data_IF_151302423465
#
_entry.id   IF_151302423465
#
_cell.length_a   1.000
_cell.length_b   1.000
_cell.length_c   1.000
_cell.angle_alpha   90.00
_cell.angle_beta   90.00
_cell.angle_gamma   90.00
#
_symmetry.space_group_name_H-M   'P 1'
#
loop_
_entity.id
_entity.type
_entity.pdbx_description
1 polymer ?
#
# COMPACT_ATOMS: atom_id res chain seq x y z
N UNK A 1 2.81 12.63 -17.75
CA UNK A 1 2.16 11.51 -16.33
C UNK A 1 2.89 10.58 -16.32
N UNK A 2 3.84 10.46 -15.69
CA UNK A 2 4.58 8.77 -15.39
C UNK A 2 3.59 7.90 -14.39
N UNK A 3 4.10 6.91 -14.52
CA UNK A 3 3.14 5.80 -13.74
C UNK A 3 4.48 4.61 -13.43
N UNK A 4 4.32 3.89 -12.21
CA UNK A 4 4.70 3.21 -11.79
C UNK A 4 4.30 2.29 -12.26
N UNK A 5 4.29 0.91 -12.83
CA UNK A 5 3.58 -0.56 -12.70
C UNK A 5 4.44 -1.72 -11.84
N UNK A 6 3.74 -1.73 -10.43
CA UNK A 6 4.19 -2.96 -9.62
C UNK A 6 3.55 -4.43 -9.93
N UNK A 7 3.95 -5.27 -9.54
CA UNK A 7 3.65 -6.52 -10.10
C UNK A 7 3.89 -7.59 -8.25
N UNK A 8 2.32 -7.57 -7.20
CA UNK A 8 1.91 -7.93 -6.27
C UNK A 8 2.28 -9.44 -6.27
N UNK A 9 2.91 -10.12 -6.17
CA UNK A 9 2.81 -11.47 -6.20
C UNK A 9 3.29 -12.26 -5.31
N UNK A 10 2.71 -13.66 -4.38
CA UNK A 10 2.94 -14.30 -3.26
C UNK A 10 2.18 -15.49 -3.05
N UNK A 11 1.99 -16.52 -2.46
CA UNK A 11 1.51 -17.62 -2.18
C UNK A 11 0.59 -17.37 -1.53
N UNK A 12 0.32 -16.61 -0.62
CA UNK A 12 -0.97 -15.87 -0.07
C UNK A 12 -0.43 -14.49 0.33
N UNK A 13 -1.62 -13.37 0.43
CA UNK A 13 -1.58 -12.00 0.29
C UNK A 13 -3.16 -11.67 0.91
N UNK A 14 -2.62 -10.50 2.43
CA UNK A 14 -3.39 -10.23 2.95
C UNK A 14 -3.18 -8.48 2.79
N UNK A 15 -4.92 -7.86 2.41
CA UNK A 15 -5.50 -6.64 1.99
C UNK A 15 -6.51 -5.92 3.11
N UNK A 16 -6.44 -5.66 4.59
CA UNK A 16 -7.38 -5.36 5.44
C UNK A 16 -7.61 -4.47 5.06
N UNK A 17 -9.05 -3.70 5.09
CA UNK A 17 -9.11 -2.33 5.00
C UNK A 17 -10.20 -1.82 6.26
N UNK A 18 -11.26 -2.86 7.03
CA UNK A 18 -11.85 -2.59 8.10
C UNK A 18 -11.48 -4.47 8.73
N UNK A 19 -11.60 -4.15 10.07
CA UNK A 19 -11.15 -5.39 10.84
C UNK A 19 -11.97 -5.05 12.47
N UNK A 20 -13.31 -5.87 12.67
CA UNK A 20 -13.26 -6.08 14.26
C UNK A 20 -12.44 -6.58 15.22
N UNK A 21 -11.63 -5.86 15.67
CA UNK A 21 -10.60 -6.64 16.79
C UNK A 21 -10.20 -8.09 16.52
N UNK A 22 -11.07 -8.74 16.60
CA UNK A 22 -10.88 -10.04 16.42
C UNK A 22 -10.70 -11.30 14.77
N UNK A 23 -11.36 -10.53 13.91
CA UNK A 23 -11.50 -10.69 12.94
C UNK A 23 -10.95 -10.06 11.74
N UNK A 24 -10.10 -10.75 10.96
CA UNK A 24 -9.19 -10.10 10.09
C UNK A 24 -9.15 -10.10 8.78
N UNK A 25 -10.27 -9.38 8.33
CA UNK A 25 -10.61 -9.23 6.54
C UNK A 25 -9.68 -9.09 5.68
N UNK A 26 -9.86 -9.80 4.82
CA UNK A 26 -8.81 -8.82 3.52
C UNK A 26 -9.67 -8.73 2.44
N UNK A 27 -9.46 -8.21 1.57
CA UNK A 27 -9.65 -7.58 0.32
C UNK A 27 -9.30 -8.66 -0.87
N UNK A 28 -10.09 -8.69 -1.53
CA UNK A 28 -9.42 -9.49 -3.03
C UNK A 28 -8.42 -8.62 -3.83
N UNK A 29 -8.34 -7.34 -3.80
CA UNK A 29 -7.47 -6.32 -4.42
C UNK A 29 -6.81 -5.89 -3.29
N UNK A 30 -5.44 -5.40 -4.08
CA UNK A 30 -4.83 -4.62 -2.75
C UNK A 30 -5.23 -3.11 -2.21
N UNK A 31 -5.28 -3.17 -1.07
CA UNK A 31 -5.32 -1.98 -0.25
C UNK A 31 -4.60 -0.22 -0.90
N UNK A 32 -5.18 0.52 -1.12
CA UNK A 32 -4.27 1.83 -1.19
C UNK A 32 -3.54 2.18 -0.52
N UNK A 33 -3.62 1.98 0.98
CA UNK A 33 -3.30 2.07 2.46
C UNK A 33 -2.05 0.83 2.34
N UNK A 34 -2.42 -0.36 2.21
CA UNK A 34 -1.19 -1.26 2.17
C UNK A 34 -0.30 -1.15 0.86
N UNK A 35 -0.53 -0.39 -0.36
CA UNK A 35 0.43 -0.19 -1.61
C UNK A 35 1.02 0.91 -0.89
N UNK A 36 0.70 2.16 -0.22
CA UNK A 36 1.72 3.40 0.07
C UNK A 36 2.54 2.47 1.34
N UNK A 37 2.19 1.72 2.36
CA UNK A 37 2.94 1.49 3.24
C UNK A 37 3.80 0.51 2.86
N UNK A 38 3.88 -0.44 1.43
CA UNK A 38 4.80 -1.03 0.83
C UNK A 38 5.97 0.26 0.20
N UNK A 39 5.08 1.17 -0.39
CA UNK A 39 6.13 2.18 -0.57
C UNK A 39 7.36 3.06 0.13
N UNK A 40 6.31 3.34 1.56
CA UNK A 40 6.93 3.75 2.52
C UNK A 40 8.30 2.83 3.15
N UNK A 41 8.10 1.38 3.46
CA UNK A 41 8.76 0.62 3.72
C UNK A 41 10.21 0.57 2.70
N UNK A 42 10.07 0.42 1.57
CA UNK A 42 10.92 0.41 0.14
C UNK A 42 11.69 1.79 0.60
N UNK A 43 11.00 2.78 0.67
CA UNK A 43 11.69 4.05 0.99
C UNK A 43 12.34 3.82 1.96
N UNK A 44 12.36 3.42 3.18
CA UNK A 44 12.91 2.85 4.88
C UNK A 44 12.74 3.85 5.44
N UNK A 45 11.28 4.91 4.84
CA UNK A 45 10.42 5.68 5.85
C UNK A 45 9.70 5.75 7.01
N UNK A 46 10.62 5.63 8.09
CA UNK A 46 10.19 5.64 9.97
C UNK A 46 8.43 6.03 9.81
N UNK A 47 8.11 5.27 10.57
CA UNK A 47 6.51 5.33 11.36
C UNK A 47 6.07 6.54 11.32
N UNK A 48 7.01 7.04 12.27
CA UNK A 48 6.75 8.61 13.21
C UNK A 48 7.14 9.70 12.15
N UNK A 49 6.32 10.26 11.90
CA UNK A 49 6.66 11.37 10.70
C UNK A 49 7.57 12.20 11.58
N UNK A 50 8.35 12.85 11.14
CA UNK A 50 9.17 14.14 11.63
C UNK A 50 9.56 15.30 10.51
N UNK A 51 9.18 16.82 10.91
CA UNK A 51 9.41 17.63 9.89
C UNK A 51 11.05 17.72 9.65
N UNK A 52 11.28 17.82 8.25
CA UNK A 52 12.73 17.93 7.80
C UNK A 52 13.31 16.82 7.76
N UNK A 53 12.50 15.19 7.96
CA UNK A 53 13.15 13.95 7.60
C UNK A 53 13.99 13.79 6.50
N UNK A 54 13.34 14.05 5.54
CA UNK A 54 14.18 14.04 3.90
C UNK A 54 12.97 12.91 3.36
N UNK A 55 12.04 12.40 4.05
CA UNK A 55 11.24 11.31 3.37
C UNK A 55 9.96 12.84 2.91
N UNK A 56 8.90 11.81 1.43
CA UNK A 56 7.99 12.34 1.50
C UNK A 56 7.19 12.04 2.12
N UNK A 57 5.60 13.05 2.79
CA UNK A 57 5.07 13.01 3.65
C UNK A 57 3.50 11.68 3.40
N UNK A 58 3.50 11.40 4.33
CA UNK A 58 2.63 10.29 4.21
C UNK A 58 0.91 10.57 3.78
N UNK A 59 0.50 12.57 3.73
CA UNK A 59 0.08 13.09 3.29
C UNK A 59 0.23 13.24 1.72
N UNK A 60 1.41 13.69 0.79
CA UNK A 60 1.85 13.59 -0.56
C UNK A 60 1.49 12.21 -0.92
N UNK A 61 1.64 11.07 -0.34
CA UNK A 61 2.31 9.73 -0.58
C UNK A 61 0.49 9.65 -1.16
N UNK A 62 -0.42 9.72 -0.15
CA UNK A 62 -1.58 9.57 -0.25
C UNK A 62 -2.74 10.06 -1.46
N UNK A 63 -1.86 11.38 -1.71
CA UNK A 63 -2.70 11.99 -3.41
C UNK A 63 -2.01 11.19 -4.14
N UNK A 64 -1.04 10.59 -4.61
CA UNK A 64 -1.02 9.23 -5.40
C UNK A 64 -2.38 8.76 -5.67
N UNK A 65 -2.49 8.85 -7.02
CA UNK A 65 -4.01 7.68 -7.95
C UNK A 65 -3.52 6.25 -8.19
N UNK A 66 -4.26 5.40 -7.63
CA UNK A 66 -3.84 3.84 -7.50
C UNK A 66 -4.85 3.40 -8.38
N UNK A 67 -4.18 2.39 -9.74
CA UNK A 67 -5.30 1.91 -10.19
C UNK A 67 -4.69 0.20 -10.00
N UNK A 68 -5.74 -0.41 -10.00
CA UNK A 68 -5.76 -2.42 -9.67
C UNK A 68 -5.88 -2.93 -11.00
N UNK A 69 -5.29 -3.69 -11.50
CA UNK A 69 -5.46 -4.66 -12.37
C UNK A 69 -5.20 -5.99 -11.42
N UNK A 70 -6.36 -7.04 -11.89
CA UNK A 70 -6.65 -8.47 -11.28
C UNK A 70 -5.69 -9.16 -12.12
N UNK A 71 -5.38 -9.80 -12.35
CA UNK A 71 -4.44 -11.42 -12.62
C UNK A 71 -5.29 -12.70 -12.40
N UNK A 72 -6.45 -12.89 -12.47
CA UNK A 72 -7.24 -14.04 -12.32
C UNK A 72 -6.24 -15.31 -12.82
N UNK A 73 -5.81 -16.27 -12.07
CA UNK A 73 -5.22 -17.78 -12.45
C UNK A 73 -6.89 -17.97 -13.91
N UNK A 74 -6.68 -18.11 -15.12
CA UNK A 74 -6.77 -19.25 -15.90
C UNK A 74 -7.09 -20.69 -15.53
#
# INVERSE_FOLDING_TARGET
MNTLLLRLVGPMQSWGVASDFKERDTLREPSKSGVIGLLCAALGKPRAEKPNDGFATLAELSDLVMGVRVDCCQ
#
